data_IF_964035431988
#
_entry.id   IF_964035431988
#
_cell.length_a   1.000
_cell.length_b   1.000
_cell.length_c   1.000
_cell.angle_alpha   90.00
_cell.angle_beta   90.00
_cell.angle_gamma   90.00
#
_symmetry.space_group_name_H-M   'P 1'
#
loop_
_entity.id
_entity.type
_entity.pdbx_description
1 polymer ?
#
# COMPACT_ATOMS: atom_id res chain seq x y z
N UNK A 1 33.54 -57.89 -23.04
CA UNK A 1 32.22 -57.98 -21.57
C UNK A 1 32.55 -56.54 -21.25
N UNK A 2 31.96 -55.06 -21.38
CA UNK A 2 32.57 -54.09 -20.76
C UNK A 2 31.53 -53.55 -19.65
N UNK A 3 31.89 -53.98 -18.78
CA UNK A 3 31.38 -53.51 -17.08
C UNK A 3 31.18 -51.49 -17.03
N UNK A 4 29.71 -51.01 -17.59
CA UNK A 4 29.50 -49.90 -17.47
C UNK A 4 29.70 -49.65 -15.84
N UNK A 5 30.74 -49.22 -15.05
CA UNK A 5 29.89 -48.52 -13.83
C UNK A 5 29.19 -47.01 -14.11
N UNK A 6 27.79 -47.53 -13.49
CA UNK A 6 27.23 -46.54 -13.31
C UNK A 6 26.81 -46.46 -12.26
N UNK A 7 27.98 -45.08 -11.43
CA UNK A 7 27.50 -44.89 -10.24
C UNK A 7 26.73 -43.42 -10.84
N UNK A 8 25.91 -44.22 -10.45
CA UNK A 8 24.07 -43.13 -10.64
C UNK A 8 24.10 -42.77 -9.12
N UNK A 9 25.28 -41.46 -8.61
CA UNK A 9 24.95 -40.63 -7.53
C UNK A 9 23.03 -40.35 -7.52
N UNK A 10 22.62 -41.04 -6.79
CA UNK A 10 21.39 -40.72 -6.81
C UNK A 10 21.04 -39.10 -6.67
N UNK A 11 20.59 -38.09 -7.33
CA UNK A 11 20.38 -36.92 -7.57
C UNK A 11 18.82 -37.06 -6.47
N UNK A 12 19.28 -36.56 -5.01
CA UNK A 12 18.04 -36.88 -4.33
C UNK A 12 17.07 -35.63 -4.43
N UNK A 13 15.68 -35.88 -5.20
CA UNK A 13 15.24 -34.62 -6.00
C UNK A 13 14.39 -34.32 -4.45
N UNK A 14 13.84 -33.41 -4.10
CA UNK A 14 12.72 -32.70 -3.07
C UNK A 14 11.68 -32.26 -3.69
N UNK A 15 11.21 -32.37 -3.01
CA UNK A 15 9.19 -31.45 -3.26
C UNK A 15 9.59 -29.84 -2.90
N UNK A 16 9.76 -28.97 -3.50
CA UNK A 16 9.38 -27.59 -3.26
C UNK A 16 8.52 -27.04 -3.73
N UNK A 17 7.77 -25.99 -2.89
CA UNK A 17 6.96 -25.37 -3.38
C UNK A 17 7.63 -23.63 -3.51
N UNK A 18 6.85 -23.22 -4.14
CA UNK A 18 7.46 -22.50 -4.67
C UNK A 18 6.33 -21.11 -4.60
N UNK A 19 6.76 -20.37 -3.91
CA UNK A 19 6.19 -18.87 -3.54
C UNK A 19 6.31 -17.62 -4.21
N UNK A 20 5.63 -17.01 -4.91
CA UNK A 20 5.66 -15.59 -5.69
C UNK A 20 5.29 -14.37 -4.88
N UNK A 21 6.25 -13.65 -4.48
CA UNK A 21 6.85 -12.60 -3.52
C UNK A 21 5.73 -11.42 -4.10
N UNK A 22 5.13 -11.07 -3.36
CA UNK A 22 4.33 -9.66 -4.26
C UNK A 22 3.04 -9.95 -5.21
N UNK A 23 2.57 -11.37 -5.48
CA UNK A 23 1.49 -11.60 -6.29
C UNK A 23 0.50 -12.53 -4.97
N UNK A 24 -0.46 -11.60 -4.75
CA UNK A 24 -1.47 -11.83 -3.93
C UNK A 24 -2.17 -13.23 -4.94
N UNK A 25 -1.77 -14.04 -5.15
CA UNK A 25 -2.53 -15.62 -5.88
C UNK A 25 -3.24 -16.26 -4.60
N UNK A 26 -4.71 -16.05 -4.96
CA UNK A 26 -5.31 -17.01 -4.20
C UNK A 26 -5.15 -18.38 -4.59
N UNK A 27 -4.14 -18.28 -5.94
CA UNK A 27 -4.19 -19.70 -6.26
C UNK A 27 -2.57 -20.88 -5.91
N UNK A 28 -2.96 -22.15 -5.19
CA UNK A 28 -2.28 -22.62 -4.49
C UNK A 28 -0.63 -22.56 -5.15
N UNK A 29 0.15 -22.16 -4.52
CA UNK A 29 1.77 -22.33 -4.84
C UNK A 29 2.15 -23.88 -5.74
N UNK A 30 2.73 -23.71 -6.63
CA UNK A 30 3.45 -24.09 -7.73
C UNK A 30 4.39 -25.05 -6.98
N UNK A 31 4.28 -26.41 -7.47
CA UNK A 31 5.27 -27.22 -6.97
C UNK A 31 6.09 -28.06 -7.75
N UNK A 32 7.23 -27.83 -7.67
CA UNK A 32 8.62 -28.38 -8.23
C UNK A 32 9.55 -29.57 -7.57
N UNK A 33 9.91 -30.57 -8.10
CA UNK A 33 10.95 -31.43 -8.24
C UNK A 33 12.37 -30.75 -7.99
N UNK A 34 13.64 -30.44 -7.08
CA UNK A 34 14.64 -29.76 -7.26
C UNK A 34 15.64 -30.53 -6.64
N UNK A 35 16.76 -30.59 -6.86
CA UNK A 35 17.56 -30.70 -6.26
C UNK A 35 18.74 -29.86 -5.33
N UNK A 36 18.49 -30.14 -4.10
CA UNK A 36 19.31 -29.12 -3.68
C UNK A 36 20.46 -29.06 -3.44
N UNK A 37 21.51 -29.47 -3.92
CA UNK A 37 22.92 -29.80 -4.27
C UNK A 37 23.04 -29.11 -5.78
N UNK A 38 21.84 -28.79 -6.50
CA UNK A 38 22.04 -28.01 -7.95
C UNK A 38 22.05 -26.70 -7.89
N UNK A 39 23.46 -25.95 -8.64
CA UNK A 39 23.27 -24.39 -8.92
C UNK A 39 21.73 -23.84 -8.99
N UNK A 40 21.92 -22.05 -8.77
CA UNK A 40 20.15 -21.62 -8.88
C UNK A 40 20.43 -21.60 -10.53
N UNK A 41 21.26 -21.76 -11.48
CA UNK A 41 21.37 -21.88 -13.09
C UNK A 41 21.04 -22.79 -13.56
N UNK A 42 21.35 -24.02 -12.87
CA UNK A 42 20.60 -25.28 -12.84
C UNK A 42 18.82 -25.38 -12.71
N UNK A 43 18.53 -24.60 -11.24
CA UNK A 43 17.39 -24.63 -11.22
C UNK A 43 16.20 -24.22 -12.42
N UNK A 44 17.05 -22.47 -12.53
CA UNK A 44 16.18 -21.69 -13.63
C UNK A 44 15.67 -22.87 -14.71
N UNK A 45 16.75 -23.37 -15.11
CA UNK A 45 16.64 -24.12 -16.43
C UNK A 45 14.99 -25.26 -16.33
N UNK A 46 15.34 -26.09 -15.42
CA UNK A 46 14.15 -26.98 -14.82
C UNK A 46 12.89 -26.24 -14.69
N UNK A 47 13.19 -25.25 -14.19
CA UNK A 47 11.55 -23.98 -13.61
C UNK A 47 11.20 -23.77 -15.07
N UNK A 48 11.84 -23.01 -15.54
CA UNK A 48 11.73 -22.53 -17.52
C UNK A 48 10.63 -23.55 -17.87
N UNK A 49 11.43 -24.67 -18.25
CA UNK A 49 11.08 -25.78 -19.27
C UNK A 49 9.34 -26.40 -18.60
N UNK A 50 8.99 -26.35 -17.13
CA UNK A 50 7.87 -26.30 -16.59
C UNK A 50 7.04 -24.92 -16.17
N UNK A 51 7.47 -24.02 -17.00
CA UNK A 51 6.69 -22.34 -16.91
C UNK A 51 6.26 -21.65 -15.93
N UNK A 52 7.19 -22.57 -14.62
CA UNK A 52 6.45 -21.76 -13.52
C UNK A 52 7.34 -20.76 -13.26
N UNK A 53 8.94 -20.23 -13.78
CA UNK A 53 9.56 -18.91 -13.76
C UNK A 53 9.57 -18.33 -15.35
N UNK A 54 10.55 -17.00 -15.00
CA UNK A 54 10.67 -16.49 -16.31
C UNK A 54 11.35 -15.63 -15.90
N UNK A 55 11.77 -14.97 -16.94
CA UNK A 55 13.00 -13.60 -16.88
C UNK A 55 12.55 -12.05 -16.02
N UNK A 56 10.86 -12.66 -15.95
CA UNK A 56 10.48 -11.65 -14.95
C UNK A 56 10.67 -11.70 -13.86
N UNK A 57 10.94 -13.13 -13.34
CA UNK A 57 11.32 -13.45 -11.76
C UNK A 57 13.18 -13.69 -11.52
N UNK A 58 12.89 -13.28 -9.76
CA UNK A 58 14.12 -13.94 -9.80
C UNK A 58 14.28 -15.14 -8.41
N UNK A 59 15.56 -15.27 -8.10
CA UNK A 59 15.60 -16.05 -6.73
C UNK A 59 15.50 -14.88 -5.81
N UNK A 60 14.75 -15.23 -4.66
CA UNK A 60 14.60 -14.24 -3.46
C UNK A 60 15.86 -14.78 -1.90
N UNK A 61 16.69 -14.64 -1.75
CA UNK A 61 17.58 -14.75 -0.67
C UNK A 61 16.86 -15.06 0.69
N UNK A 62 16.75 -15.54 1.51
CA UNK A 62 16.77 -16.45 2.64
C UNK A 62 16.33 -14.99 3.92
N UNK A 63 16.83 -14.47 3.85
CA UNK A 63 16.61 -13.54 5.03
C UNK A 63 16.40 -12.28 5.17
N UNK A 64 15.93 -11.86 4.23
CA UNK A 64 14.64 -10.70 3.90
C UNK A 64 13.78 -10.66 2.69
N UNK A 65 12.77 -11.40 2.57
CA UNK A 65 11.77 -11.45 1.42
C UNK A 65 11.88 -10.69 0.41
N UNK A 66 12.43 -10.01 -0.12
CA UNK A 66 12.98 -9.05 -0.79
C UNK A 66 14.16 -8.45 -1.42
N UNK A 67 14.98 -9.31 -0.82
CA UNK A 67 16.47 -9.55 -1.41
C UNK A 67 16.83 -10.37 -3.06
N UNK A 68 16.81 -9.59 -3.70
CA UNK A 68 16.82 -10.39 -4.99
C UNK A 68 18.40 -10.98 -5.76
N UNK A 69 18.37 -12.18 -5.85
CA UNK A 69 19.97 -12.57 -6.54
C UNK A 69 19.42 -12.65 -8.21
N UNK A 70 20.77 -11.52 -8.62
CA UNK A 70 21.11 -10.95 -10.09
C UNK A 70 20.93 -12.92 -10.69
N UNK A 71 20.57 -12.80 -11.78
CA UNK A 71 20.83 -14.00 -12.58
C UNK A 71 22.20 -14.01 -13.24
N UNK A 72 23.27 -13.23 -13.16
CA UNK A 72 24.66 -13.52 -13.39
C UNK A 72 25.31 -13.85 -12.08
N UNK A 73 25.10 -14.21 -11.00
CA UNK A 73 24.92 -14.87 -9.39
C UNK A 73 24.90 -15.70 -9.76
N UNK A 74 23.57 -16.31 -10.41
CA UNK A 74 22.54 -17.69 -10.04
C UNK A 74 23.87 -18.79 -9.85
N UNK A 75 25.09 -18.73 -10.76
CA UNK A 75 25.79 -19.84 -10.54
C UNK A 75 26.85 -19.94 -9.24
N UNK A 76 27.29 -19.42 -8.83
CA UNK A 76 27.41 -18.86 -7.03
C UNK A 76 26.68 -19.30 -6.19
N UNK A 77 25.26 -19.76 -6.35
CA UNK A 77 24.44 -20.31 -5.30
C UNK A 77 24.08 -21.59 -5.26
N UNK A 78 24.00 -22.17 -4.51
CA UNK A 78 23.34 -23.58 -4.27
C UNK A 78 21.50 -23.55 -3.91
N UNK A 79 20.39 -23.91 -4.21
CA UNK A 79 19.61 -24.22 -4.22
C UNK A 79 19.44 -24.12 -2.38
N UNK A 80 20.25 -25.08 -1.88
CA UNK A 80 19.87 -25.33 -0.07
C UNK A 80 20.19 -24.35 0.70
N UNK A 81 20.87 -22.89 0.00
CA UNK A 81 21.85 -21.96 0.43
C UNK A 81 20.29 -20.50 0.80
N UNK A 82 19.47 -20.58 -0.29
CA UNK A 82 18.17 -19.82 -0.07
C UNK A 82 16.89 -20.49 0.07
N UNK A 83 16.98 -21.79 0.20
CA UNK A 83 15.50 -22.46 0.40
C UNK A 83 15.34 -22.55 2.09
N UNK A 84 13.97 -22.01 2.21
CA UNK A 84 13.44 -22.15 3.62
C UNK A 84 12.80 -23.88 3.83
N UNK A 85 13.31 -24.41 5.01
CA UNK A 85 12.79 -25.28 5.36
C UNK A 85 11.82 -24.95 6.61
N UNK A 86 10.93 -25.51 6.54
CA UNK A 86 9.43 -25.16 7.57
C UNK A 86 8.84 -26.58 7.60
N UNK A 87 9.35 -27.13 8.76
CA UNK A 87 8.66 -28.59 9.39
C UNK A 87 9.41 -29.87 8.01
N UNK A 88 8.28 -29.70 7.27
CA UNK A 88 8.68 -31.27 6.22
C UNK A 88 8.46 -30.19 4.78
N UNK A 89 8.19 -29.33 4.81
CA UNK A 89 7.96 -28.07 3.31
C UNK A 89 9.34 -27.11 3.05
N UNK A 90 9.88 -27.65 1.94
CA UNK A 90 10.99 -26.78 0.96
C UNK A 90 10.25 -25.64 0.59
N UNK A 91 10.59 -24.27 1.06
CA UNK A 91 9.79 -23.39 0.42
C UNK A 91 10.86 -22.58 -0.17
N UNK A 92 11.14 -22.56 -2.23
CA UNK A 92 11.87 -21.71 -2.43
C UNK A 92 10.56 -20.48 -2.77
N UNK A 93 11.52 -18.98 -2.60
CA UNK A 93 10.41 -17.79 -2.92
C UNK A 93 11.65 -17.11 -4.20
N UNK A 94 10.58 -16.93 -5.16
CA UNK A 94 10.18 -15.92 -6.12
C UNK A 94 10.08 -14.43 -6.19
N UNK A 95 11.01 -13.76 -6.76
CA UNK A 95 10.30 -12.23 -6.68
C UNK A 95 10.61 -11.76 -7.85
N UNK A 96 9.65 -10.74 -8.24
CA UNK A 96 9.34 -9.90 -9.56
C UNK A 96 10.57 -9.31 -9.80
N UNK A 97 11.39 -9.39 -10.60
CA UNK A 97 12.65 -8.71 -11.04
C UNK A 97 12.17 -7.13 -10.99
N UNK A 98 11.00 -6.67 -11.65
CA UNK A 98 10.61 -5.18 -11.15
C UNK A 98 9.73 -4.76 -10.83
N UNK A 99 9.80 -5.29 -9.47
CA UNK A 99 8.86 -5.23 -8.49
C UNK A 99 8.00 -4.02 -8.60
N UNK A 100 8.35 -3.09 -8.60
CA UNK A 100 7.95 -1.52 -8.85
C UNK A 100 7.05 -1.04 -10.04
N UNK A 101 7.23 -1.79 -11.18
CA UNK A 101 6.70 -2.03 -12.51
C UNK A 101 5.53 -2.74 -12.08
N UNK A 102 5.34 -3.98 -11.76
CA UNK A 102 4.13 -4.57 -10.88
C UNK A 102 3.46 -3.60 -9.83
N UNK A 103 4.29 -2.91 -9.07
CA UNK A 103 3.17 -2.07 -8.00
C UNK A 103 2.73 -0.98 -8.95
N UNK A 104 3.44 -0.54 -9.91
CA UNK A 104 2.69 0.52 -10.96
C UNK A 104 1.98 0.25 -11.92
N UNK A 105 1.63 -0.98 -12.31
CA UNK A 105 0.54 -1.52 -13.45
C UNK A 105 -1.32 -1.92 -12.02
N UNK A 106 -0.52 -2.86 -10.72
CA UNK A 106 -1.52 -2.37 -9.85
C UNK A 106 -2.28 -1.83 -9.53
N UNK A 107 -1.13 -0.61 -8.93
CA UNK A 107 -2.14 0.38 -8.15
C UNK A 107 -1.89 1.86 -8.24
N UNK A 108 -1.68 2.02 -10.43
CA UNK A 108 -1.52 3.20 -10.66
C UNK A 108 -0.85 3.89 -10.79
N UNK A 109 0.16 3.43 -9.07
CA UNK A 109 1.17 4.71 -8.84
C UNK A 109 1.88 5.88 -9.72
N UNK A 110 1.41 5.69 -11.30
CA UNK A 110 2.17 6.57 -12.28
C UNK A 110 0.61 7.99 -12.53
N UNK A 111 -0.73 7.56 -12.25
CA UNK A 111 -1.81 8.18 -12.28
C UNK A 111 -1.76 9.05 -10.46
N UNK A 112 -2.51 10.28 -10.70
CA UNK A 112 -3.08 11.18 -9.80
C UNK A 112 -4.03 10.68 -8.89
N UNK A 113 -3.93 11.42 -7.83
CA UNK A 113 -5.00 10.89 -6.66
C UNK A 113 -5.55 12.15 -6.44
N UNK A 114 -6.78 11.79 -5.88
CA UNK A 114 -7.79 12.58 -5.48
C UNK A 114 -8.26 12.36 -3.59
N UNK A 115 -8.28 13.21 -2.85
CA UNK A 115 -9.16 13.26 -1.66
C UNK A 115 -10.64 13.48 -1.95
N UNK A 116 -11.15 12.22 -1.71
CA UNK A 116 -13.09 12.19 -1.65
C UNK A 116 -13.37 11.42 0.20
N UNK A 117 -14.76 11.69 0.30
CA UNK A 117 -14.89 11.07 1.29
C UNK A 117 -14.45 9.32 1.84
N UNK A 118 -14.59 8.87 0.46
CA UNK A 118 -13.70 7.56 0.93
C UNK A 118 -12.61 7.32 0.83
N UNK A 119 -11.77 8.74 0.94
CA UNK A 119 -10.46 8.38 1.11
C UNK A 119 -9.91 8.44 0.03
N UNK A 120 -8.76 8.42 -0.60
CA UNK A 120 -8.07 8.63 -1.67
C UNK A 120 -8.25 8.01 -3.08
N UNK A 121 -9.13 8.43 -4.03
CA UNK A 121 -9.02 8.03 -5.11
C UNK A 121 -8.08 7.78 -6.52
N UNK A 122 -7.69 7.06 -7.06
CA UNK A 122 -6.92 7.17 -8.08
C UNK A 122 -7.90 7.65 -9.26
N UNK A 123 -6.93 8.58 -9.95
CA UNK A 123 -7.48 9.33 -11.69
C UNK A 123 -7.25 8.55 -12.44
N UNK A 124 -8.50 8.06 -14.01
CA UNK A 124 -8.09 7.57 -15.00
C UNK A 124 -6.98 8.28 -15.71
N UNK A 125 -6.88 9.09 -15.80
CA UNK A 125 -5.25 10.57 -16.18
C UNK A 125 -4.24 9.74 -16.16
N UNK A 126 -3.41 9.35 -16.72
CA UNK A 126 -1.77 9.14 -16.42
C UNK A 126 -1.40 10.56 -16.64
N UNK A 127 -0.47 10.72 -15.55
CA UNK A 127 0.47 11.96 -15.06
C UNK A 127 1.65 11.67 -15.67
N UNK A 128 2.60 10.21 -15.16
CA UNK A 128 3.62 10.30 -15.60
C UNK A 128 3.72 8.66 -16.18
N UNK A 129 4.68 8.39 -16.76
CA UNK A 129 5.48 7.16 -17.11
C UNK A 129 6.64 6.75 -16.31
N UNK A 130 6.48 5.94 -15.05
CA UNK A 130 7.55 5.84 -14.03
C UNK A 130 8.57 4.95 -14.67
N UNK A 131 9.43 5.30 -13.97
CA UNK A 131 11.23 4.15 -14.69
C UNK A 131 11.74 3.89 -13.59
N UNK A 132 12.17 2.85 -13.93
CA UNK A 132 13.96 2.60 -13.21
C UNK A 132 13.66 2.61 -11.60
N UNK A 133 12.32 2.41 -10.27
CA UNK A 133 12.45 2.64 -9.34
C UNK A 133 13.03 1.66 -8.69
N UNK A 134 13.28 2.29 -7.57
CA UNK A 134 14.08 1.12 -6.67
C UNK A 134 13.16 1.55 -5.25
N UNK A 135 13.21 -0.23 -4.78
CA UNK A 135 13.05 -0.80 -3.80
C UNK A 135 13.98 -0.17 -2.63
N UNK A 136 13.70 0.02 -1.17
CA UNK A 136 15.00 -0.13 -0.15
C UNK A 136 13.84 -0.68 1.51
N UNK A 137 14.83 -1.23 1.50
CA UNK A 137 14.38 -1.79 3.15
C UNK A 137 15.02 -0.73 4.23
N UNK A 138 13.17 -0.64 4.96
CA UNK A 138 13.19 0.46 5.94
C UNK A 138 13.59 0.00 7.36
N UNK A 139 14.00 -1.57 7.44
CA UNK A 139 14.32 -2.28 8.54
C UNK A 139 13.17 -1.03 10.14
N UNK A 140 14.22 -1.06 10.90
CA UNK A 140 13.75 -0.14 12.10
C UNK A 140 12.84 0.91 12.05
N UNK A 141 13.36 1.89 11.11
CA UNK A 141 13.29 2.94 10.55
C UNK A 141 11.48 2.81 9.90
N UNK A 142 11.18 1.82 9.29
CA UNK A 142 9.42 1.68 9.38
C UNK A 142 8.98 1.18 9.80
N UNK A 143 9.29 1.35 11.13
CA UNK A 143 8.32 1.33 12.59
C UNK A 143 7.54 2.53 12.94
N UNK A 144 6.31 2.91 12.89
CA UNK A 144 6.35 4.26 12.94
C UNK A 144 4.84 4.48 14.01
N UNK A 145 4.80 4.69 15.22
CA UNK A 145 3.58 5.05 15.51
C UNK A 145 3.48 6.89 15.77
N UNK A 146 1.85 7.14 15.63
CA UNK A 146 1.61 8.22 15.80
C UNK A 146 -0.08 8.37 16.43
N UNK A 147 -0.36 9.91 16.65
CA UNK A 147 -1.67 10.47 17.35
C UNK A 147 -2.50 11.03 16.45
N UNK A 148 -3.43 10.92 15.60
CA UNK A 148 -3.66 12.26 15.21
C UNK A 148 -5.52 12.43 15.66
N UNK A 149 -5.45 14.12 15.85
CA UNK A 149 -6.61 14.61 16.82
C UNK A 149 -7.86 15.21 15.88
N UNK A 150 -8.95 15.49 15.94
CA UNK A 150 -9.95 16.26 15.44
C UNK A 150 -11.14 16.49 15.75
N UNK A 151 -11.89 17.36 15.72
CA UNK A 151 -12.86 18.49 16.23
C UNK A 151 -13.91 18.55 15.63
N UNK A 152 -14.38 17.41 14.54
CA UNK A 152 -15.19 17.38 14.00
C UNK A 152 -16.12 15.92 13.13
N UNK A 153 -17.27 15.09 12.99
CA UNK A 153 -17.37 14.17 13.13
C UNK A 153 -17.03 13.87 11.32
N UNK A 154 -17.13 14.90 10.20
CA UNK A 154 -17.21 14.84 8.87
C UNK A 154 -15.48 15.26 8.87
N UNK A 155 -14.67 15.99 9.57
CA UNK A 155 -13.18 15.83 9.40
C UNK A 155 -12.76 14.32 9.89
N UNK A 156 -13.04 13.72 11.17
CA UNK A 156 -12.80 12.97 11.27
C UNK A 156 -12.41 11.82 10.21
N UNK A 157 -14.04 11.42 10.13
CA UNK A 157 -14.07 9.93 9.20
C UNK A 157 -12.90 10.52 7.34
N UNK A 158 -13.00 11.61 7.01
CA UNK A 158 -12.00 11.67 6.13
C UNK A 158 -10.79 11.81 6.29
N UNK A 159 -10.26 12.55 7.30
CA UNK A 159 -8.54 12.28 8.05
C UNK A 159 -8.49 11.17 8.31
N UNK A 160 -9.35 9.87 8.80
CA UNK A 160 -8.91 8.57 8.94
C UNK A 160 -8.74 8.15 8.02
N UNK A 161 -9.60 8.06 7.31
CA UNK A 161 -9.28 7.76 6.14
C UNK A 161 -8.14 7.95 5.03
N UNK A 162 -8.31 9.08 4.76
CA UNK A 162 -6.56 9.87 4.52
C UNK A 162 -5.39 9.73 4.52
N UNK A 163 -5.49 9.84 6.12
CA UNK A 163 -4.27 9.19 6.96
C UNK A 163 -3.76 8.16 6.90
N UNK A 164 -4.87 7.01 6.99
CA UNK A 164 -4.81 5.66 6.47
C UNK A 164 -3.97 5.58 5.28
N UNK A 165 -3.61 6.34 4.43
CA UNK A 165 -3.05 6.37 3.40
C UNK A 165 -2.26 7.18 2.94
N UNK A 166 -1.90 8.23 3.78
CA UNK A 166 -0.74 9.39 3.65
C UNK A 166 -0.06 9.71 4.71
N UNK A 167 1.29 10.19 5.07
CA UNK A 167 1.73 10.65 5.66
C UNK A 167 1.42 12.10 5.98
N UNK A 168 0.31 12.59 6.42
CA UNK A 168 0.18 14.06 6.62
C UNK A 168 1.09 15.20 7.08
N UNK A 169 1.11 16.01 6.30
CA UNK A 169 2.19 17.09 6.56
C UNK A 169 0.97 18.19 6.54
N UNK A 170 1.53 19.25 6.93
CA UNK A 170 0.57 20.99 6.91
C UNK A 170 0.49 21.18 5.77
N UNK A 171 0.70 20.74 4.95
CA UNK A 171 0.71 21.27 3.40
C UNK A 171 -0.34 20.79 2.88
N UNK A 172 -0.31 19.05 3.14
CA UNK A 172 -1.68 17.88 2.61
C UNK A 172 -2.84 18.30 3.34
N UNK A 173 -2.56 18.80 4.92
CA UNK A 173 -4.10 18.72 5.83
C UNK A 173 -4.56 20.41 4.86
N UNK A 174 -3.69 21.21 4.28
CA UNK A 174 -4.32 22.49 3.53
C UNK A 174 -5.21 21.81 2.41
N UNK A 175 -5.26 20.77 1.28
CA UNK A 175 -5.54 20.46 0.27
C UNK A 175 -6.86 19.46 1.00
N UNK A 176 -6.63 18.61 2.18
CA UNK A 176 -7.71 18.14 2.57
C UNK A 176 -9.29 18.74 3.04
N UNK A 177 -8.56 20.09 3.89
CA UNK A 177 -9.45 21.09 4.00
C UNK A 177 -10.39 22.43 2.63
N UNK A 178 -9.23 22.11 1.50
CA UNK A 178 -9.76 22.63 0.26
C UNK A 178 -11.25 21.28 0.01
N UNK A 179 -10.34 20.40 -0.14
CA UNK A 179 -11.62 19.16 -0.80
C UNK A 179 -12.64 18.94 0.25
N UNK A 180 -12.73 18.83 1.57
CA UNK A 180 -13.95 19.38 2.53
C UNK A 180 -14.72 20.47 2.07
N UNK A 181 -14.27 22.08 2.19
CA UNK A 181 -14.18 22.69 1.98
C UNK A 181 -15.40 22.94 0.02
N UNK A 182 -14.65 22.47 -0.91
CA UNK A 182 -15.64 22.33 -1.90
C UNK A 182 -16.68 21.09 -1.80
N UNK A 183 -16.69 20.16 -0.87
CA UNK A 183 -17.91 18.80 -0.90
C UNK A 183 -18.88 19.37 -0.25
N UNK A 184 -18.81 20.39 1.32
CA UNK A 184 -19.14 20.38 1.82
C UNK A 184 -20.71 21.98 1.85
N UNK A 185 -21.43 22.14 1.34
CA UNK A 185 -22.48 22.90 0.91
C UNK A 185 -23.42 22.42 2.28
N UNK A 186 -23.98 21.18 2.37
CA UNK A 186 -25.45 20.92 2.86
C UNK A 186 -25.31 20.45 4.29
N UNK A 187 -23.87 20.00 5.25
CA UNK A 187 -24.36 19.47 6.43
C UNK A 187 -23.73 20.31 7.49
N UNK A 188 -24.63 19.61 8.60
CA UNK A 188 -24.37 20.16 10.29
C UNK A 188 -23.66 20.08 10.61
N UNK A 189 -22.30 21.11 11.07
CA UNK A 189 -21.63 20.52 12.02
C UNK A 189 -21.78 19.90 13.29
N UNK A 190 -21.86 19.10 13.53
CA UNK A 190 -21.34 17.83 14.99
C UNK A 190 -20.48 18.13 15.34
N UNK A 191 -19.37 18.73 16.80
CA UNK A 191 -18.53 18.85 16.94
C UNK A 191 -18.23 17.24 17.80
N UNK A 192 -17.23 16.82 17.56
CA UNK A 192 -16.77 15.68 18.58
C UNK A 192 -14.72 15.84 18.28
N UNK A 193 -14.96 15.64 19.93
CA UNK A 193 -13.36 15.34 19.82
C UNK A 193 -12.83 13.85 20.18
N UNK A 194 -12.35 13.63 18.77
CA UNK A 194 -12.01 12.21 18.97
C UNK A 194 -10.34 12.15 18.49
N UNK A 195 -9.68 10.75 18.51
CA UNK A 195 -8.47 10.87 18.94
C UNK A 195 -8.41 9.23 17.99
N UNK A 196 -7.13 9.03 17.02
CA UNK A 196 -6.94 7.64 16.93
C UNK A 196 -4.95 7.84 16.76
N UNK A 197 -5.14 6.55 17.51
CA UNK A 197 -3.63 6.57 17.47
C UNK A 197 -3.28 5.16 16.12
N UNK A 198 -2.18 5.00 15.85
CA UNK A 198 -1.92 4.40 14.91
C UNK A 198 -0.64 3.76 14.81
N UNK A 199 -0.07 2.88 14.37
CA UNK A 199 1.33 1.60 14.16
C UNK A 199 1.42 1.22 12.99
N UNK A 200 2.37 2.46 12.50
CA UNK A 200 3.08 1.45 10.53
C UNK A 200 4.31 0.61 10.97
N UNK A 201 4.01 -0.74 10.74
CA UNK A 201 4.87 -1.40 10.18
C UNK A 201 5.45 -1.42 8.96
N UNK A 202 6.17 -0.59 8.21
CA UNK A 202 6.65 -0.45 7.30
C UNK A 202 8.02 -1.65 6.64
N UNK A 203 7.95 -2.42 5.65
CA UNK A 203 9.28 -3.57 5.49
C UNK A 203 9.64 -2.57 4.69
N UNK A 204 9.15 -2.14 3.36
CA UNK A 204 9.98 -1.57 2.36
C UNK A 204 9.34 -0.37 2.18
N UNK A 205 10.21 0.34 1.21
CA UNK A 205 9.90 2.06 0.84
C UNK A 205 10.37 1.82 -0.94
N UNK A 206 8.89 2.50 -1.94
CA UNK A 206 9.43 3.16 -2.92
C UNK A 206 9.79 4.29 -2.86
N UNK A 207 10.62 4.47 -3.45
CA UNK A 207 11.11 6.04 -3.84
C UNK A 207 10.75 5.98 -5.04
N UNK A 208 9.81 6.92 -5.71
CA UNK A 208 9.13 7.61 -6.79
C UNK A 208 9.80 9.28 -6.75
N UNK A 209 10.83 9.15 -6.83
CA UNK A 209 11.24 10.33 -6.92
C UNK A 209 11.13 11.27 -8.35
N UNK A 210 10.19 11.99 -8.02
CA UNK A 210 9.66 12.68 -9.27
C UNK A 210 10.75 13.04 -10.59
N UNK A 211 12.29 13.89 -10.13
CA UNK A 211 13.02 14.16 -10.86
C UNK A 211 13.82 12.53 -11.63
N UNK A 212 14.06 11.88 -10.98
CA UNK A 212 15.27 10.60 -11.41
C UNK A 212 14.03 9.44 -12.24
N UNK A 213 12.32 9.58 -11.97
CA UNK A 213 11.68 8.24 -12.21
C UNK A 213 10.47 8.01 -12.86
N UNK A 214 9.89 9.72 -12.72
CA UNK A 214 9.16 9.78 -13.30
C UNK A 214 9.07 10.76 -14.49
N UNK A 215 8.70 10.63 -15.69
CA UNK A 215 8.45 11.30 -16.95
C UNK A 215 6.77 12.09 -17.23
N UNK A 216 7.09 13.37 -17.73
CA UNK A 216 5.84 13.60 -17.99
C UNK A 216 5.01 13.10 -19.03
N UNK A 217 3.54 12.88 -19.02
CA UNK A 217 3.07 11.97 -20.58
C UNK A 217 2.63 13.86 -21.24
N UNK A 218 2.58 13.52 -22.42
CA UNK A 218 2.58 13.93 -23.48
C UNK A 218 1.00 15.15 -23.28
N UNK A 219 0.37 13.82 -23.08
CA UNK A 219 -1.03 14.65 -22.38
C UNK A 219 -1.06 15.18 -21.57
N UNK A 220 -0.38 15.40 -20.46
CA UNK A 220 -0.65 16.06 -19.18
C UNK A 220 0.08 17.56 -19.75
N UNK A 221 1.41 17.46 -20.26
CA UNK A 221 2.06 18.50 -20.74
C UNK A 221 1.12 19.89 -21.63
N UNK A 222 0.49 19.20 -22.40
CA UNK A 222 -0.45 19.62 -23.52
C UNK A 222 -1.78 20.26 -22.97
N UNK A 223 -2.13 19.45 -22.10
CA UNK A 223 -3.31 19.89 -21.23
C UNK A 223 -2.76 21.23 -20.33
N UNK A 224 -1.50 21.02 -19.44
CA UNK A 224 -1.28 22.34 -18.44
C UNK A 224 -1.02 23.98 -19.71
N UNK A 225 -0.18 23.28 -20.99
CA UNK A 225 0.34 24.12 -21.72
C UNK A 225 -0.96 25.16 -22.21
N UNK A 226 -1.96 24.28 -22.82
CA UNK A 226 -3.46 24.71 -23.22
C UNK A 226 -4.10 25.69 -22.09
N UNK A 227 -3.95 25.19 -20.95
CA UNK A 227 -4.36 26.34 -19.45
C UNK A 227 -3.81 27.73 -19.16
N UNK A 228 -2.38 27.38 -19.53
CA UNK A 228 -1.30 28.37 -19.27
C UNK A 228 -1.83 29.50 -21.00
N UNK A 229 -1.92 29.42 -21.95
CA UNK A 229 -2.52 29.82 -23.13
C UNK A 229 -3.87 30.50 -22.82
N UNK A 230 -4.77 30.19 -22.56
CA UNK A 230 -5.86 30.50 -22.08
C UNK A 230 -5.83 31.34 -21.30
N UNK A 231 -5.53 32.12 -20.36
CA UNK A 231 -5.45 32.73 -19.30
C UNK A 231 -6.84 32.17 -18.62
N UNK A 232 -7.56 31.48 -18.76
CA UNK A 232 -8.75 30.78 -18.02
C UNK A 232 -8.40 30.30 -16.71
N UNK A 233 -8.61 30.86 -15.78
CA UNK A 233 -8.52 29.85 -14.15
C UNK A 233 -8.98 28.80 -14.00
N UNK A 234 -10.38 28.67 -14.44
CA UNK A 234 -11.36 27.68 -14.85
C UNK A 234 -10.67 26.32 -15.56
N UNK A 235 -9.87 26.67 -16.37
CA UNK A 235 -9.08 25.39 -17.17
C UNK A 235 -7.59 24.72 -16.07
N UNK A 236 -7.22 25.38 -14.94
CA UNK A 236 -6.99 24.80 -13.89
C UNK A 236 -7.46 23.54 -13.38
N UNK A 237 -8.72 24.31 -12.70
CA UNK A 237 -9.94 23.55 -12.43
C UNK A 237 -9.85 21.78 -12.98
N UNK A 238 -10.46 22.27 -14.35
CA UNK A 238 -10.36 20.78 -15.64
C UNK A 238 -9.12 20.13 -15.24
N UNK A 239 -7.89 20.56 -15.16
CA UNK A 239 -6.87 19.65 -15.09
C UNK A 239 -6.79 19.01 -13.57
N UNK A 240 -7.04 19.82 -12.32
CA UNK A 240 -7.41 18.69 -11.08
C UNK A 240 -8.56 17.80 -11.45
N UNK A 241 -9.31 18.15 -12.32
CA UNK A 241 -10.68 17.17 -12.27
C UNK A 241 -10.33 16.09 -13.06
N UNK A 242 -9.59 15.93 -14.07
CA UNK A 242 -8.84 14.96 -15.01
C UNK A 242 -8.07 14.14 -14.46
N UNK A 243 -6.52 14.77 -13.95
CA UNK A 243 -5.24 14.25 -13.74
C UNK A 243 -5.43 14.01 -12.36
N UNK A 244 -6.08 14.79 -11.15
CA UNK A 244 -5.73 14.42 -10.00
C UNK A 244 -5.03 15.91 -9.19
N UNK A 245 -5.17 15.78 -7.76
CA UNK A 245 -4.61 16.98 -7.27
C UNK A 245 -2.92 16.42 -6.95
N UNK A 246 -2.59 15.01 -6.23
CA UNK A 246 -1.39 14.78 -5.98
C UNK A 246 -0.85 13.66 -6.63
N UNK A 247 0.60 13.23 -6.72
CA UNK A 247 1.04 11.49 -6.77
C UNK A 247 1.48 11.54 -5.94
N UNK A 248 1.75 9.81 -5.79
CA UNK A 248 2.28 9.70 -4.25
C UNK A 248 4.41 9.87 -5.11
N UNK A 249 4.71 10.00 -4.10
CA UNK A 249 6.33 10.27 -4.29
C UNK A 249 6.90 9.02 -3.46
N UNK A 250 6.35 8.57 -2.13
CA UNK A 250 7.20 7.23 -2.00
C UNK A 250 5.68 6.73 -1.66
N UNK A 251 5.82 5.55 -1.66
CA UNK A 251 5.09 4.58 -0.95
C UNK A 251 5.93 2.96 -0.32
N UNK A 252 5.22 3.42 1.13
CA UNK A 252 5.34 2.23 1.97
C UNK A 252 4.98 0.42 2.11
N UNK A 253 5.37 -0.14 1.89
CA UNK A 253 4.99 -1.57 1.67
C UNK A 253 5.16 -2.13 2.68
N UNK A 254 4.14 -2.75 3.49
CA UNK A 254 3.79 -3.32 5.04
C UNK A 254 2.32 -3.51 5.52
N UNK A 255 2.40 -3.31 6.63
CA UNK A 255 0.91 -3.34 7.63
C UNK A 255 1.14 -2.19 8.43
N UNK A 256 -0.60 -1.94 8.81
CA UNK A 256 -0.60 -0.79 9.47
C UNK A 256 -1.50 -1.41 10.36
N UNK A 257 -1.74 -0.64 12.09
CA UNK A 257 -3.04 -0.92 13.04
C UNK A 257 -3.46 0.03 12.88
N UNK A 258 -4.19 0.49 13.34
CA UNK A 258 -4.72 1.74 14.37
C UNK A 258 -6.21 1.07 15.45
N UNK A 259 -6.14 2.11 15.92
CA UNK A 259 -7.00 2.01 17.72
C UNK A 259 -7.65 3.45 17.55
N UNK A 260 -8.93 3.48 17.55
CA UNK A 260 -9.97 4.84 17.69
C UNK A 260 -10.19 4.74 19.09
N UNK A 261 -9.86 5.87 19.67
CA UNK A 261 -10.39 6.36 20.96
C UNK A 261 -11.57 7.29 20.72
N UNK A 262 -12.48 7.02 21.15
CA UNK A 262 -14.10 7.82 21.02
C UNK A 262 -13.80 8.60 22.81
N UNK A 263 -13.66 10.02 22.62
CA UNK A 263 -13.76 11.06 23.63
C UNK A 263 -15.49 10.99 23.58
N UNK A 264 -16.07 10.68 25.03
CA UNK A 264 -17.16 10.79 25.41
C UNK A 264 -18.15 11.96 24.97
N UNK A 265 -19.04 11.36 24.90
CA UNK A 265 -20.29 12.82 23.89
C UNK A 265 -20.58 13.35 25.04
N UNK A 266 -20.49 14.83 25.50
CA UNK A 266 -21.18 15.62 25.70
C UNK A 266 -22.72 15.70 25.43
N UNK A 267 -23.65 14.71 26.06
CA UNK A 267 -24.40 15.47 25.59
C UNK A 267 -25.37 16.18 26.27
N UNK A 268 -25.99 17.26 25.30
CA UNK A 268 -26.76 18.15 25.41
C UNK A 268 -27.87 17.35 25.41
N UNK A 269 -28.02 17.18 26.83
CA UNK A 269 -29.79 16.94 27.72
C UNK A 269 -30.08 17.90 27.91
N UNK A 270 -30.18 19.52 28.02
CA UNK A 270 -30.83 20.19 27.90
C UNK A 270 -31.77 21.63 27.36
N UNK A 271 -33.26 20.47 27.48
CA UNK A 271 -34.50 20.81 26.68
C UNK A 271 -35.52 19.76 27.22
N UNK A 272 -35.66 19.56 28.37
CA UNK A 272 -37.51 19.35 28.53
C UNK A 272 -37.38 18.20 29.47
N UNK A 273 -36.87 19.35 31.06
CA UNK A 273 -37.78 18.99 32.30
C UNK A 273 -37.96 20.10 32.76
N UNK A 274 -39.04 21.29 32.41
CA UNK A 274 -39.52 22.35 32.10
C UNK A 274 -40.62 22.04 32.52
N UNK A 275 -41.77 21.15 32.58
CA UNK A 275 -43.05 21.44 32.41
C UNK A 275 -43.49 20.16 32.90
N UNK A 276 -43.39 20.03 34.29
CA UNK A 276 -44.55 18.97 34.91
C UNK A 276 -43.82 19.05 36.55
N UNK A 277 -43.96 19.77 37.12
CA UNK A 277 -44.29 20.30 37.95
C UNK A 277 -44.34 21.84 38.73
N UNK A 278 -45.79 21.62 38.90
CA UNK A 278 -46.72 22.18 39.70
C UNK A 278 -48.17 22.42 39.58
N UNK A 279 -48.72 21.86 40.49
CA UNK A 279 -50.08 22.39 40.92
C UNK A 279 -50.51 20.62 41.06
N UNK A 280 -50.29 20.20 42.51
CA UNK A 280 -51.16 19.46 43.56
C UNK A 280 -50.80 20.16 44.71
N UNK A 281 -52.20 20.46 44.35
CA UNK A 281 -52.98 21.44 45.70
C UNK A 281 -52.96 20.45 47.06
N UNK A 282 -52.73 21.05 48.25
CA UNK A 282 -52.73 20.26 49.21
C UNK A 282 -53.97 20.27 50.07
N UNK A 283 -54.73 19.34 50.21
CA UNK A 283 -56.04 18.82 51.22
C UNK A 283 -55.34 19.58 52.36
N UNK A 284 -55.52 20.50 53.09
CA UNK A 284 -55.90 20.61 54.62
C UNK A 284 -56.45 19.61 55.08
N UNK A 285 -56.16 19.28 56.17
CA UNK A 285 -57.22 18.54 57.64
C UNK A 285 -56.24 18.25 58.72
N UNK A 286 -56.26 19.30 59.70
CA UNK A 286 -56.56 18.80 60.99
C UNK A 286 -57.07 19.80 61.83
N UNK A 287 -58.07 19.57 62.98
CA UNK A 287 -58.60 20.48 63.85
C UNK A 287 -59.14 21.75 63.84
#
# INVERSE_FOLDING_TARGET
MFSFNFTTILREEVVVKLVKICYPTSKPPDIAHLNLEDNLSSVRKVLEMEKFIDDELSFSQNVDEMSKISNSNEEKFRLKEIIVQNDNEYILSLIHSNLWKYLNEKHKLDYGCTITNDGIKTKDCKVFIMKDCELYDLGIKGVRSGTVEFNSIETEDMFTKTNLTLNINSKLQSFIKLSAGIMNRNKSKLETNSTYHYRNYGKHSLNINIRDHLILTEEFVKSVKNAIESKMPKKFIQIVEDFGQFIPTEVILGGRIYFEVYGSSTDYSTEKANSEAMNLGVPNIAD
#
